data_IF_977937818564
#
_entry.id   IF_977937818564
#
_cell.length_a   1.000
_cell.length_b   1.000
_cell.length_c   1.000
_cell.angle_alpha   90.00
_cell.angle_beta   90.00
_cell.angle_gamma   90.00
#
_symmetry.space_group_name_H-M   'P 1'
#
loop_
_entity.id
_entity.type
_entity.pdbx_description
1 polymer ?
#
# COMPACT_ATOMS: atom_id res chain seq x y z
N UNK A 1 31.88 52.06 30.06
CA UNK A 1 32.18 52.03 28.54
C UNK A 1 33.60 50.85 28.49
N UNK A 2 32.76 49.40 27.80
CA UNK A 2 33.67 48.44 26.97
C UNK A 2 34.04 47.88 28.03
N UNK A 3 33.73 46.34 27.73
CA UNK A 3 32.47 45.02 26.82
C UNK A 3 33.01 43.77 27.61
N UNK A 4 31.83 43.16 27.63
CA UNK A 4 31.63 41.62 27.83
C UNK A 4 31.90 40.63 27.05
N UNK A 5 32.36 39.38 27.42
CA UNK A 5 32.66 38.25 26.70
C UNK A 5 33.63 37.10 27.42
N UNK A 6 33.61 35.99 27.31
CA UNK A 6 32.62 34.87 27.29
C UNK A 6 33.29 34.19 28.30
N UNK A 7 31.91 33.05 28.62
CA UNK A 7 32.61 31.83 29.26
C UNK A 7 30.53 31.64 29.71
N UNK A 8 29.56 31.28 29.08
CA UNK A 8 28.82 30.55 29.74
C UNK A 8 27.94 29.52 28.99
N UNK A 9 28.70 28.84 28.04
CA UNK A 9 28.00 27.62 26.75
C UNK A 9 28.58 26.32 27.21
N UNK A 10 28.62 25.85 28.64
CA UNK A 10 29.20 24.42 28.40
C UNK A 10 28.71 23.28 29.60
N UNK A 11 27.55 23.48 30.24
CA UNK A 11 26.90 22.66 31.15
C UNK A 11 25.04 22.70 31.09
N UNK A 12 24.48 22.87 30.03
CA UNK A 12 23.37 22.64 29.26
C UNK A 12 22.71 21.56 28.44
N UNK A 13 24.12 20.87 27.63
CA UNK A 13 24.35 20.03 26.29
C UNK A 13 23.80 18.30 26.99
N UNK A 14 24.59 18.57 28.12
CA UNK A 14 24.50 16.85 28.78
C UNK A 14 22.87 16.18 29.60
N UNK A 15 21.97 17.12 30.14
CA UNK A 15 20.63 16.48 30.39
C UNK A 15 19.64 16.44 29.18
N UNK A 16 19.87 17.45 28.08
CA UNK A 16 18.80 17.25 26.95
C UNK A 16 18.33 15.92 26.10
N UNK A 17 19.41 15.17 26.62
CA UNK A 17 19.67 13.80 25.62
C UNK A 17 19.10 12.66 26.39
N UNK A 18 19.60 12.73 27.83
CA UNK A 18 19.05 11.12 28.30
C UNK A 18 17.48 11.41 28.54
N UNK A 19 17.03 12.49 28.87
CA UNK A 19 15.04 13.06 29.08
C UNK A 19 14.53 12.15 28.12
N UNK A 20 15.25 12.85 26.17
CA UNK A 20 14.51 12.04 25.43
C UNK A 20 14.76 10.89 25.29
N UNK A 21 15.61 10.26 25.89
CA UNK A 21 16.09 8.48 25.77
C UNK A 21 14.61 8.07 26.41
N UNK A 22 14.38 8.36 27.60
CA UNK A 22 13.58 7.78 28.81
C UNK A 22 11.99 7.90 27.59
N UNK A 23 12.13 8.98 27.50
CA UNK A 23 10.44 9.23 27.20
C UNK A 23 10.17 8.57 25.51
N UNK A 24 11.49 8.21 25.14
CA UNK A 24 11.17 7.58 23.75
C UNK A 24 10.99 6.21 24.27
N UNK A 25 12.09 5.75 25.19
CA UNK A 25 11.85 4.21 25.64
C UNK A 25 10.53 3.89 26.31
N UNK A 26 9.61 5.05 27.31
CA UNK A 26 8.67 4.57 28.12
C UNK A 26 7.59 4.98 26.48
N UNK A 27 7.45 5.31 25.25
CA UNK A 27 6.87 6.27 24.41
C UNK A 27 6.39 4.97 23.59
N UNK A 28 7.48 4.00 22.94
CA UNK A 28 7.72 2.53 22.50
C UNK A 28 7.42 1.33 23.91
N UNK A 29 7.57 1.45 24.92
CA UNK A 29 6.74 0.55 25.09
C UNK A 29 5.20 0.21 25.55
N UNK A 30 4.77 1.88 25.54
CA UNK A 30 3.13 1.72 25.53
C UNK A 30 2.62 1.46 24.29
N UNK A 31 3.29 1.60 23.27
CA UNK A 31 2.81 1.41 21.92
C UNK A 31 3.04 -0.11 21.39
N UNK A 32 3.96 -0.48 22.19
CA UNK A 32 4.21 -2.31 22.16
C UNK A 32 3.06 -2.59 22.83
N UNK A 33 2.79 -2.20 24.05
CA UNK A 33 1.36 -2.71 24.45
C UNK A 33 0.16 -2.73 23.75
N UNK A 34 -0.27 -1.47 23.47
CA UNK A 34 -1.30 -1.10 22.95
C UNK A 34 -1.32 -1.89 21.83
N UNK A 35 -0.31 -2.43 20.96
CA UNK A 35 -0.40 -2.88 19.91
C UNK A 35 -0.54 -4.43 20.05
N UNK A 36 0.07 -4.65 20.93
CA UNK A 36 0.06 -6.24 21.65
C UNK A 36 -1.67 -6.77 22.41
N UNK A 37 -2.29 -5.33 22.77
CA UNK A 37 -3.79 -5.38 23.40
C UNK A 37 -4.53 -5.54 21.61
N UNK A 38 -4.34 -5.07 21.14
CA UNK A 38 -4.98 -4.57 19.91
C UNK A 38 -4.75 -6.01 19.25
N UNK A 39 -3.88 -6.72 18.86
CA UNK A 39 -3.67 -7.66 18.35
C UNK A 39 -4.16 -9.18 19.02
N UNK A 40 -4.17 -9.17 20.59
CA UNK A 40 -5.59 -10.55 21.52
C UNK A 40 -6.21 -9.91 21.05
N UNK A 41 -7.21 -8.88 20.82
CA UNK A 41 -8.68 -8.43 20.75
C UNK A 41 -8.91 -8.68 19.14
N UNK A 42 -8.21 -8.80 18.12
CA UNK A 42 -8.75 -9.16 17.20
C UNK A 42 -8.43 -11.02 17.33
N UNK A 43 -7.68 -11.49 17.74
CA UNK A 43 -7.75 -13.37 18.01
C UNK A 43 -8.73 -13.24 18.82
N UNK A 44 -8.94 -12.99 19.82
CA UNK A 44 -10.43 -12.88 20.37
C UNK A 44 -11.58 -13.06 19.94
N UNK A 45 -11.31 -12.25 18.77
CA UNK A 45 -12.86 -11.94 18.02
C UNK A 45 -13.17 -13.21 16.89
N UNK A 46 -11.93 -13.18 16.35
CA UNK A 46 -11.59 -14.70 15.14
C UNK A 46 -12.21 -15.81 15.61
N UNK A 47 -11.75 -16.15 16.66
CA UNK A 47 -11.78 -17.26 17.50
C UNK A 47 -13.38 -17.69 18.09
N UNK A 48 -14.13 -16.66 18.46
CA UNK A 48 -15.66 -17.01 18.51
C UNK A 48 -16.48 -17.37 17.15
N UNK A 49 -15.81 -17.64 16.32
CA UNK A 49 -16.64 -17.95 15.02
C UNK A 49 -16.27 -19.11 14.48
N UNK A 50 -16.73 -20.32 15.26
CA UNK A 50 -16.90 -21.89 14.64
C UNK A 50 -17.88 -22.49 15.29
N UNK A 51 -18.95 -22.93 14.99
CA UNK A 51 -19.41 -23.98 15.58
C UNK A 51 -18.73 -25.76 15.42
N UNK A 52 -18.57 -26.26 16.88
CA UNK A 52 -17.85 -27.60 16.71
C UNK A 52 -19.13 -28.68 15.80
N UNK A 53 -18.25 -29.37 15.06
CA UNK A 53 -19.06 -30.62 14.69
C UNK A 53 -18.82 -31.52 15.34
N UNK A 54 -19.76 -32.39 15.70
CA UNK A 54 -20.14 -33.44 16.32
C UNK A 54 -18.99 -34.92 16.93
N UNK A 55 -18.65 -35.74 18.30
CA UNK A 55 -18.02 -36.28 18.01
C UNK A 55 -18.98 -37.77 18.32
N UNK A 56 -17.78 -38.62 17.38
CA UNK A 56 -18.65 -40.19 17.75
C UNK A 56 -17.10 -41.15 17.29
N UNK A 57 -16.04 -40.71 18.51
CA UNK A 57 -16.05 -42.45 18.79
C UNK A 57 -14.73 -43.12 18.67
N UNK A 58 -13.81 -44.21 18.95
CA UNK A 58 -13.19 -45.15 19.09
C UNK A 58 -11.68 -45.57 19.22
N UNK A 59 -11.62 -45.53 20.70
CA UNK A 59 -10.34 -45.78 21.65
C UNK A 59 -9.37 -46.54 20.87
N UNK A 60 -8.47 -46.44 21.35
CA UNK A 60 -7.19 -48.04 21.98
C UNK A 60 -5.81 -47.46 21.64
N UNK A 61 -5.17 -47.63 22.71
CA UNK A 61 -3.80 -48.55 22.64
C UNK A 61 -2.69 -47.55 23.50
N UNK A 62 -2.38 -48.38 24.30
CA UNK A 62 -0.74 -47.49 25.42
C UNK A 62 0.50 -47.78 25.36
N UNK A 63 1.66 -47.43 25.52
CA UNK A 63 2.98 -48.47 25.13
C UNK A 63 3.99 -47.47 25.59
N UNK A 64 4.74 -48.10 26.67
CA UNK A 64 5.83 -46.75 28.04
C UNK A 64 7.08 -46.94 26.74
N UNK A 65 7.55 -45.82 27.58
CA UNK A 65 9.47 -45.93 27.47
C UNK A 65 10.26 -45.12 26.46
N UNK A 66 11.24 -44.57 26.41
CA UNK A 66 12.45 -44.59 27.47
C UNK A 66 13.21 -43.16 26.72
N UNK A 67 14.24 -42.41 28.01
CA UNK A 67 14.25 -41.10 27.46
C UNK A 67 15.80 -41.16 26.73
N UNK A 68 16.11 -39.70 26.19
CA UNK A 68 17.52 -39.24 26.15
C UNK A 68 17.86 -37.34 25.86
N UNK A 69 17.28 -36.62 26.84
CA UNK A 69 17.82 -35.39 26.49
C UNK A 69 19.13 -35.04 25.74
N UNK A 70 18.60 -34.89 24.33
CA UNK A 70 20.30 -33.73 23.43
C UNK A 70 19.69 -32.72 22.99
N UNK A 71 19.67 -31.41 24.00
CA UNK A 71 19.53 -29.93 23.34
C UNK A 71 19.87 -29.91 21.65
N UNK A 72 19.03 -29.95 20.41
CA UNK A 72 19.35 -29.38 19.71
C UNK A 72 18.15 -28.36 19.66
N UNK A 73 18.36 -26.80 19.82
CA UNK A 73 17.86 -25.54 19.59
C UNK A 73 17.80 -25.36 17.82
N UNK A 74 17.20 -26.47 17.19
CA UNK A 74 16.77 -25.90 15.75
C UNK A 74 15.65 -24.90 15.98
N UNK A 75 15.83 -23.72 15.01
CA UNK A 75 14.25 -22.73 14.90
C UNK A 75 13.23 -23.99 14.84
N UNK A 76 12.27 -23.63 15.57
CA UNK A 76 10.88 -24.24 15.50
C UNK A 76 10.64 -23.63 14.02
N UNK A 77 10.27 -24.89 13.14
CA UNK A 77 9.35 -25.15 11.88
C UNK A 77 8.28 -24.70 12.13
N UNK A 78 7.77 -23.51 11.89
CA UNK A 78 6.10 -22.86 12.15
C UNK A 78 5.93 -23.39 11.08
N UNK A 79 5.32 -24.57 11.20
CA UNK A 79 4.41 -25.39 10.05
C UNK A 79 3.49 -24.31 9.05
N UNK A 80 3.89 -24.87 7.71
CA UNK A 80 2.76 -24.45 6.60
C UNK A 80 1.91 -25.03 6.74
N UNK A 81 0.66 -24.35 7.59
CA UNK A 81 -0.72 -24.58 8.01
C UNK A 81 -1.83 -23.16 7.81
N UNK A 82 -1.46 -22.73 6.93
CA UNK A 82 -2.58 -21.49 6.59
C UNK A 82 -2.26 -20.98 4.90
N UNK A 83 -2.23 -21.49 4.36
CA UNK A 83 -2.05 -20.70 2.70
C UNK A 83 -2.57 -20.32 2.63
N UNK A 84 -2.95 -18.86 3.77
CA UNK A 84 -4.21 -18.15 3.41
C UNK A 84 -4.30 -17.25 2.09
N UNK A 85 -5.48 -17.23 1.38
CA UNK A 85 -5.65 -15.76 0.63
C UNK A 85 -5.14 -14.76 0.44
N UNK A 86 -4.53 -13.93 -0.85
CA UNK A 86 -3.49 -13.29 -0.23
C UNK A 86 -4.11 -11.80 0.68
N UNK A 87 -3.71 -11.61 1.53
CA UNK A 87 -4.65 -9.76 2.12
C UNK A 87 -3.52 -8.48 1.70
N UNK A 88 -3.44 -8.75 0.56
CA UNK A 88 -2.70 -7.78 -0.16
C UNK A 88 -3.76 -6.96 -1.00
N UNK A 89 -4.33 -5.59 -0.70
CA UNK A 89 -5.08 -4.66 -1.59
C UNK A 89 -4.62 -3.85 -1.90
N UNK A 90 -4.89 -4.00 -3.46
CA UNK A 90 -4.46 -3.10 -4.45
C UNK A 90 -5.18 -1.69 -3.84
N UNK A 91 -4.13 -0.58 -4.57
CA UNK A 91 -4.50 0.55 -4.69
C UNK A 91 -5.46 1.22 -5.59
N UNK A 92 -6.13 2.15 -5.51
CA UNK A 92 -7.63 2.23 -5.72
C UNK A 92 -7.22 3.22 -7.13
N UNK A 93 -6.69 4.18 -6.98
CA UNK A 93 -6.02 4.86 -8.15
C UNK A 93 -4.70 5.05 -8.46
N UNK A 94 -4.91 4.77 -10.16
CA UNK A 94 -3.40 4.07 -10.46
C UNK A 94 -2.93 4.92 -10.82
N UNK A 95 -1.77 5.74 -10.73
CA UNK A 95 -0.35 6.56 -10.58
C UNK A 95 0.31 5.51 -11.94
N UNK A 96 0.28 4.61 -11.96
CA UNK A 96 1.05 4.48 -13.26
C UNK A 96 0.91 3.16 -13.90
N UNK A 97 0.52 2.51 -14.95
CA UNK A 97 0.36 1.44 -15.57
C UNK A 97 0.89 0.75 -16.66
N UNK A 98 1.83 -0.12 -16.63
CA UNK A 98 2.12 -0.94 -18.46
C UNK A 98 1.92 -2.13 -18.74
N UNK A 99 0.91 -2.30 -19.34
CA UNK A 99 0.18 -3.72 -19.89
C UNK A 99 1.13 -4.06 -21.42
N UNK A 100 2.13 -3.34 -21.94
CA UNK A 100 3.08 -3.71 -22.83
C UNK A 100 2.23 -3.65 -24.30
N UNK A 101 0.63 -4.66 -23.98
CA UNK A 101 -0.29 -4.65 -25.26
C UNK A 101 0.15 -3.82 -26.79
N UNK A 102 0.40 -2.57 -26.52
CA UNK A 102 0.36 -1.84 -27.75
C UNK A 102 2.37 -0.80 -27.88
N UNK A 103 2.83 -2.03 -27.35
CA UNK A 103 4.31 -1.14 -27.43
C UNK A 103 4.28 -1.94 -29.00
N UNK A 104 5.73 -1.50 -29.66
CA UNK A 104 6.49 -2.08 -30.53
C UNK A 104 7.48 -2.49 -30.60
N UNK A 105 7.47 -3.94 -31.14
CA UNK A 105 8.72 -4.90 -30.94
C UNK A 105 10.07 -4.67 -31.34
N UNK A 106 11.33 -4.75 -30.64
CA UNK A 106 12.30 -4.22 -30.51
C UNK A 106 13.03 -2.33 -30.15
N UNK A 107 11.94 -1.68 -30.02
CA UNK A 107 11.62 -0.26 -29.46
C UNK A 107 11.78 -0.47 -28.15
N UNK A 108 12.53 0.87 -26.92
CA UNK A 108 12.61 0.93 -25.82
C UNK A 108 11.12 1.09 -25.51
N UNK A 109 10.56 0.70 -24.11
CA UNK A 109 9.30 0.51 -24.21
C UNK A 109 8.52 2.42 -24.01
N UNK A 110 7.77 2.98 -24.31
CA UNK A 110 7.24 3.89 -24.69
C UNK A 110 7.04 4.62 -23.62
N UNK A 111 6.67 4.49 -22.33
CA UNK A 111 6.58 4.71 -20.81
C UNK A 111 7.22 5.01 -19.70
N UNK A 112 8.56 4.57 -20.57
CA UNK A 112 9.53 4.33 -19.32
C UNK A 112 10.69 5.49 -19.74
N UNK A 113 11.71 5.59 -18.83
CA UNK A 113 13.00 6.33 -19.10
C UNK A 113 13.95 5.67 -18.79
N UNK A 114 15.38 5.20 -19.16
CA UNK A 114 16.30 4.35 -19.38
C UNK A 114 17.88 5.26 -17.94
N UNK A 115 17.67 4.92 -17.30
CA UNK A 115 18.86 5.35 -16.39
C UNK A 115 20.14 4.45 -17.14
N UNK A 116 20.30 3.18 -17.20
CA UNK A 116 21.58 2.43 -17.84
C UNK A 116 21.02 1.27 -18.04
N UNK A 117 21.81 0.55 -19.29
CA UNK A 117 21.59 -0.76 -19.99
C UNK A 117 20.99 -1.00 -21.49
N UNK A 118 21.18 -1.64 -21.40
CA UNK A 118 19.78 -2.05 -22.61
C UNK A 118 18.39 -2.86 -22.39
N UNK A 119 17.41 -2.25 -22.40
CA UNK A 119 15.96 -2.81 -22.08
C UNK A 119 14.88 -2.66 -23.84
N UNK A 120 14.40 -3.44 -23.95
CA UNK A 120 13.38 -3.37 -25.29
C UNK A 120 12.59 -4.29 -25.04
N UNK A 121 11.16 -3.43 -26.14
CA UNK A 121 9.57 -4.52 -25.87
C UNK A 121 10.24 -5.69 -26.71
N UNK A 122 10.09 -6.94 -26.25
CA UNK A 122 10.76 -8.46 -26.37
C UNK A 122 8.83 -9.14 -26.66
N UNK A 123 9.26 -9.66 -28.01
CA UNK A 123 7.53 -10.93 -28.41
C UNK A 123 8.48 -12.28 -27.55
N UNK A 124 7.22 -12.22 -26.13
CA UNK A 124 7.68 -13.66 -25.31
C UNK A 124 6.43 -14.50 -25.14
N UNK A 125 5.88 -15.87 -25.47
CA UNK A 125 4.52 -16.26 -25.30
C UNK A 125 3.76 -15.31 -26.04
N UNK A 126 3.84 -14.92 -27.23
CA UNK A 126 2.73 -14.55 -27.89
C UNK A 126 2.35 -12.92 -27.49
N UNK A 127 3.25 -12.35 -26.57
CA UNK A 127 3.33 -11.29 -25.97
C UNK A 127 4.04 -10.58 -25.78
N UNK A 128 4.04 -9.33 -25.78
CA UNK A 128 4.84 -8.28 -25.52
C UNK A 128 5.32 -7.69 -23.88
N UNK A 129 6.82 -8.17 -24.18
CA UNK A 129 7.13 -8.14 -22.28
C UNK A 129 8.19 -7.02 -22.37
N UNK A 130 8.45 -6.60 -21.14
CA UNK A 130 9.69 -5.35 -21.09
C UNK A 130 10.71 -6.26 -20.73
N UNK A 131 11.68 -6.53 -22.25
CA UNK A 131 13.09 -7.26 -21.90
C UNK A 131 14.45 -6.77 -21.38
N UNK A 132 15.26 -7.06 -20.68
CA UNK A 132 16.55 -6.55 -20.39
C UNK A 132 17.54 -7.27 -20.94
N UNK A 133 17.93 -6.84 -22.47
CA UNK A 133 18.98 -7.76 -23.03
C UNK A 133 20.15 -7.60 -22.40
N UNK A 134 20.46 -7.14 -21.80
CA UNK A 134 22.40 -7.10 -21.62
C UNK A 134 21.89 -6.34 -19.91
N UNK A 135 21.25 -6.71 -19.28
CA UNK A 135 20.75 -5.85 -17.78
C UNK A 135 20.53 -4.07 -17.73
N UNK A 136 20.15 -4.04 -17.24
CA UNK A 136 19.18 -2.68 -17.16
C UNK A 136 18.87 -1.66 -16.11
N UNK A 137 18.68 -0.40 -15.58
CA UNK A 137 17.90 -0.16 -15.03
C UNK A 137 16.97 1.52 -15.61
N UNK A 138 15.81 0.71 -15.68
CA UNK A 138 14.71 2.30 -15.91
C UNK A 138 13.00 2.39 -14.68
N UNK A 139 12.50 3.58 -15.07
CA UNK A 139 11.77 4.06 -14.07
C UNK A 139 10.44 4.72 -15.11
N UNK A 140 9.61 4.53 -14.39
CA UNK A 140 8.27 5.05 -15.36
C UNK A 140 8.71 6.77 -15.70
N UNK A 141 8.41 6.65 -17.13
CA UNK A 141 8.56 8.18 -17.70
C UNK A 141 7.70 9.00 -16.60
N UNK A 142 7.31 9.98 -15.87
CA UNK A 142 6.51 11.00 -15.15
C UNK A 142 6.64 12.37 -15.37
N UNK A 143 5.44 13.03 -15.48
CA UNK A 143 5.16 14.84 -15.34
C UNK A 143 5.86 15.14 -14.30
N UNK A 144 5.55 14.48 -13.08
CA UNK A 144 5.50 14.77 -11.57
C UNK A 144 6.62 14.26 -11.35
N UNK A 145 7.77 15.15 -10.14
CA UNK A 145 9.08 14.08 -9.24
C UNK A 145 8.33 13.82 -8.45
N UNK A 146 8.83 12.76 -7.74
CA UNK A 146 8.34 12.22 -6.26
C UNK A 146 7.08 12.01 -6.66
N UNK A 147 6.97 11.26 -7.80
CA UNK A 147 5.48 10.83 -7.54
C UNK A 147 4.66 9.60 -6.91
N UNK A 148 5.68 9.24 -5.88
CA UNK A 148 5.08 7.72 -4.51
C UNK A 148 4.20 8.72 -3.71
N UNK A 149 2.92 8.33 -3.85
CA UNK A 149 2.16 8.90 -2.56
C UNK A 149 2.64 8.41 -0.93
N UNK A 150 1.97 8.81 0.00
CA UNK A 150 1.81 8.07 1.26
C UNK A 150 1.76 6.80 1.35
N UNK A 151 0.96 6.21 0.37
CA UNK A 151 0.32 4.88 0.45
C UNK A 151 0.23 4.34 -1.09
N UNK A 152 0.89 3.35 -0.95
CA UNK A 152 1.08 3.08 -2.86
C UNK A 152 1.12 1.50 -3.05
N UNK A 153 0.76 1.25 -4.02
CA UNK A 153 1.02 -0.39 -4.00
C UNK A 153 1.76 -0.78 -5.24
N UNK A 154 2.95 -1.59 -5.33
CA UNK A 154 3.13 -2.02 -6.77
C UNK A 154 3.14 -3.12 -7.41
N UNK A 155 2.68 -3.52 -8.43
CA UNK A 155 2.65 -4.94 -9.00
C UNK A 155 3.49 -5.43 -10.40
N UNK A 156 3.95 -6.45 -10.47
CA UNK A 156 4.36 -6.85 -11.92
C UNK A 156 4.67 -8.22 -11.34
N UNK A 157 4.65 -8.87 -12.81
CA UNK A 157 5.27 -9.90 -13.06
C UNK A 157 6.96 -10.03 -13.81
N UNK A 158 7.83 -10.69 -13.25
CA UNK A 158 8.68 -11.22 -13.51
C UNK A 158 9.19 -12.43 -13.99
N UNK A 159 10.21 -13.19 -14.99
CA UNK A 159 10.63 -14.17 -15.58
C UNK A 159 11.74 -14.75 -15.27
N UNK A 160 11.65 -15.97 -14.49
CA UNK A 160 12.57 -16.54 -14.31
C UNK A 160 12.86 -18.00 -15.18
N UNK A 161 14.00 -18.01 -15.20
CA UNK A 161 14.32 -19.34 -16.55
C UNK A 161 14.85 -20.38 -15.81
N UNK A 162 14.61 -22.02 -16.16
CA UNK A 162 14.98 -22.71 -15.37
C UNK A 162 16.01 -22.84 -14.95
N UNK A 163 16.94 -22.61 -15.65
CA UNK A 163 18.28 -22.31 -15.02
C UNK A 163 19.32 -21.41 -15.19
N UNK A 164 18.00 -20.65 -14.63
CA UNK A 164 19.13 -18.70 -14.53
C UNK A 164 19.32 -17.92 -13.62
N UNK A 165 20.33 -17.35 -13.08
CA UNK A 165 20.05 -16.40 -12.03
C UNK A 165 19.76 -15.22 -12.24
N UNK A 166 18.40 -15.22 -12.70
CA UNK A 166 17.68 -13.39 -12.99
C UNK A 166 17.63 -12.76 -12.00
N UNK A 167 18.09 -11.64 -11.95
CA UNK A 167 18.02 -10.94 -10.47
C UNK A 167 17.23 -9.87 -11.20
N UNK A 168 16.21 -9.58 -10.09
CA UNK A 168 14.85 -8.25 -10.23
C UNK A 168 15.53 -7.22 -9.28
N UNK A 169 15.33 -6.28 -8.87
CA UNK A 169 15.38 -5.10 -8.12
C UNK A 169 14.30 -4.34 -7.78
N UNK A 170 13.28 -3.98 -7.39
CA UNK A 170 12.99 -2.84 -6.97
C UNK A 170 13.27 -2.20 -6.56
N UNK A 171 13.86 -0.82 -6.94
CA UNK A 171 14.70 0.29 -6.08
C UNK A 171 14.06 1.45 -5.84
N UNK A 172 14.28 1.65 -4.74
CA UNK A 172 13.64 3.00 -4.10
C UNK A 172 14.64 3.84 -3.65
N UNK A 173 14.54 5.28 -3.95
CA UNK A 173 15.38 6.39 -3.97
C UNK A 173 15.82 6.76 -2.16
N UNK A 174 15.24 6.10 -0.94
CA UNK A 174 15.33 6.16 -0.21
C UNK A 174 16.55 4.64 0.08
N UNK A 175 16.74 3.51 -0.55
CA UNK A 175 17.75 2.85 -0.60
C UNK A 175 17.33 1.64 0.47
N UNK A 176 16.34 2.07 1.38
CA UNK A 176 16.22 1.01 2.87
C UNK A 176 14.80 0.43 2.26
N UNK A 177 14.06 0.55 1.41
CA UNK A 177 13.12 -0.46 1.20
C UNK A 177 13.41 -1.24 -0.25
N UNK A 178 14.39 -1.63 -0.88
CA UNK A 178 14.86 -1.79 -1.79
C UNK A 178 14.26 -3.21 -1.88
N UNK A 179 13.93 -3.72 -2.81
CA UNK A 179 13.43 -5.74 -2.77
C UNK A 179 14.12 -6.20 -3.93
N UNK A 180 14.60 -6.82 -3.79
CA UNK A 180 15.77 -7.91 -4.43
C UNK A 180 15.02 -9.22 -4.40
N UNK A 181 14.70 -10.08 -5.65
CA UNK A 181 14.25 -10.76 -6.25
C UNK A 181 15.14 -12.26 -6.97
N UNK A 182 15.27 -13.16 -6.64
CA UNK A 182 15.93 -13.52 -7.27
C UNK A 182 15.50 -15.38 -7.17
N UNK A 183 15.83 -16.37 -7.65
CA UNK A 183 15.23 -17.66 -8.21
C UNK A 183 15.18 -18.74 -6.97
N UNK A 184 16.03 -18.15 -5.56
CA UNK A 184 16.00 -19.01 -4.87
C UNK A 184 15.53 -17.87 -3.34
N UNK A 185 15.59 -16.46 -3.51
CA UNK A 185 15.02 -15.89 -2.61
C UNK A 185 14.56 -14.55 -2.96
N UNK A 186 13.45 -13.75 -2.14
CA UNK A 186 12.83 -12.49 -1.93
C UNK A 186 13.58 -11.91 -0.80
N UNK A 187 14.60 -10.60 -0.58
CA UNK A 187 15.10 -10.01 0.51
C UNK A 187 14.81 -8.42 0.13
N UNK A 188 14.88 -8.00 1.26
CA UNK A 188 14.42 -6.45 1.21
C UNK A 188 16.03 -5.91 2.09
N UNK A 189 16.52 -5.31 0.98
CA UNK A 189 17.74 -5.27 1.12
C UNK A 189 18.49 -4.07 2.37
N UNK A 190 17.84 -3.24 2.22
CA UNK A 190 17.71 -1.86 3.68
C UNK A 190 17.47 -2.95 4.94
N UNK A 191 16.88 -4.08 5.51
CA UNK A 191 16.69 -4.63 6.56
C UNK A 191 17.36 -5.72 6.82
N UNK A 192 18.33 -6.45 5.81
CA UNK A 192 18.89 -7.79 5.55
C UNK A 192 17.53 -8.89 6.06
N UNK A 193 16.65 -8.70 5.48
CA UNK A 193 15.28 -9.68 5.84
C UNK A 193 15.71 -10.43 4.57
N UNK A 194 15.92 -11.74 4.51
CA UNK A 194 16.05 -13.16 3.57
C UNK A 194 14.59 -13.60 3.61
N UNK A 195 13.86 -14.22 2.44
CA UNK A 195 13.00 -15.29 2.93
C UNK A 195 13.45 -16.38 1.50
N UNK A 196 13.33 -17.57 1.88
CA UNK A 196 13.31 -18.51 1.20
C UNK A 196 12.53 -18.98 -0.09
N UNK A 197 12.40 -19.16 -1.07
CA UNK A 197 11.67 -19.59 -1.73
C UNK A 197 11.65 -20.53 -2.86
N UNK A 198 10.82 -21.57 -3.37
CA UNK A 198 11.18 -22.95 -3.74
C UNK A 198 11.98 -22.33 -5.57
N UNK A 199 12.55 -22.35 -5.85
CA UNK A 199 13.70 -22.61 -7.27
C UNK A 199 12.84 -22.10 -8.33
N UNK A 200 12.60 -20.58 -8.46
CA UNK A 200 11.51 -20.10 -9.30
C UNK A 200 11.68 -20.71 -10.41
N UNK A 201 10.43 -20.55 -11.28
CA UNK A 201 10.57 -20.69 -12.42
C UNK A 201 9.31 -20.13 -13.76
N UNK A 202 9.19 -19.84 -14.63
CA UNK A 202 8.51 -19.06 -15.15
C UNK A 202 8.26 -17.95 -15.08
N UNK A 203 6.49 -17.22 -14.88
CA UNK A 203 6.23 -15.98 -14.49
C UNK A 203 6.21 -16.01 -13.17
N UNK A 204 6.16 -15.03 -12.33
CA UNK A 204 6.06 -15.18 -11.27
C UNK A 204 5.40 -13.68 -10.58
N UNK A 205 4.49 -13.82 -9.56
CA UNK A 205 3.62 -12.25 -9.38
C UNK A 205 4.33 -11.85 -8.17
N UNK A 206 4.79 -10.41 -8.39
CA UNK A 206 4.96 -9.56 -6.96
C UNK A 206 4.02 -8.71 -6.87
N UNK A 207 3.90 -8.31 -5.36
CA UNK A 207 2.82 -7.37 -5.02
C UNK A 207 3.66 -6.46 -3.63
N UNK A 208 3.25 -5.25 -3.83
CA UNK A 208 4.35 -4.62 -2.64
C UNK A 208 3.58 -3.58 -2.02
N UNK A 209 3.42 -3.41 -0.93
CA UNK A 209 2.56 -2.29 0.07
C UNK A 209 2.96 -1.31 0.73
N UNK A 210 3.03 -0.33 0.55
CA UNK A 210 3.92 0.76 1.57
C UNK A 210 2.52 1.71 2.21
N UNK A 211 2.45 1.40 3.29
CA UNK A 211 1.56 3.00 3.82
C UNK A 211 2.43 3.22 5.03
N UNK A 212 2.59 4.33 4.58
CA UNK A 212 3.37 5.73 5.74
C UNK A 212 4.80 4.96 5.84
N UNK A 213 5.16 4.51 6.82
CA UNK A 213 6.28 3.93 7.55
C UNK A 213 5.97 2.50 7.59
N UNK A 214 5.44 1.50 7.25
CA UNK A 214 5.76 -0.08 7.05
C UNK A 214 5.33 -0.55 5.45
N UNK A 215 6.34 -1.62 5.32
CA UNK A 215 6.09 -2.44 3.75
C UNK A 215 5.79 -3.71 3.76
N UNK A 216 4.77 -4.21 3.26
CA UNK A 216 4.96 -5.28 3.04
C UNK A 216 4.91 -6.23 1.81
N UNK A 217 5.60 -7.14 1.75
CA UNK A 217 5.78 -7.76 -0.04
C UNK A 217 5.40 -9.20 0.23
N UNK A 218 4.89 -9.36 -0.85
CA UNK A 218 4.16 -10.70 -1.91
C UNK A 218 4.84 -11.14 -2.28
N UNK A 219 4.64 -12.13 -2.80
CA UNK A 219 5.34 -13.21 -4.02
C UNK A 219 4.29 -14.80 -4.03
N UNK A 220 3.58 -14.24 -5.18
CA UNK A 220 2.32 -15.19 -5.63
C UNK A 220 1.24 -15.09 -4.95
N UNK A 221 0.93 -13.90 -3.98
CA UNK A 221 -0.15 -13.75 -3.29
C UNK A 221 0.21 -14.17 -2.30
N UNK A 222 1.50 -14.89 -1.93
CA UNK A 222 2.02 -14.93 -0.32
C UNK A 222 2.64 -13.82 0.43
N UNK A 223 1.87 -13.43 1.72
CA UNK A 223 2.73 -12.72 1.95
C UNK A 223 4.19 -13.22 3.02
N UNK A 224 5.54 -12.51 2.43
CA UNK A 224 6.40 -12.59 2.41
C UNK A 224 6.51 -11.69 3.66
N UNK A 225 6.87 -10.86 4.03
CA UNK A 225 7.37 -10.26 5.05
C UNK A 225 5.86 -8.41 5.68
N UNK A 226 6.51 -8.25 6.72
CA UNK A 226 5.52 -6.95 7.12
C UNK A 226 6.44 -6.17 7.98
N UNK A 227 7.21 -5.22 7.51
CA UNK A 227 8.46 -4.76 7.79
C UNK A 227 7.72 -2.82 8.09
N UNK A 228 7.57 -3.56 9.56
CA UNK A 228 7.23 -2.01 10.09
C UNK A 228 8.30 -0.98 10.42
N UNK A 229 8.64 0.57 10.55
CA UNK A 229 9.01 1.88 10.93
C UNK A 229 10.19 2.01 10.31
N UNK A 230 10.00 2.03 8.81
CA UNK A 230 10.74 2.43 7.56
C UNK A 230 10.46 3.87 8.16
N UNK A 231 11.43 4.73 8.30
CA UNK A 231 11.85 6.13 8.50
C UNK A 231 11.48 7.11 7.60
N UNK A 232 12.17 6.63 6.52
CA UNK A 232 11.92 7.72 5.18
C UNK A 232 11.01 6.83 4.24
N UNK A 233 10.18 7.78 3.83
CA UNK A 233 9.11 7.29 3.06
C UNK A 233 9.98 7.32 1.34
N UNK A 234 9.61 6.24 0.56
CA UNK A 234 10.39 6.41 -1.01
C UNK A 234 9.04 7.46 -1.71
N UNK A 235 9.79 8.19 -2.74
CA UNK A 235 9.35 8.79 -3.29
C UNK A 235 9.07 8.74 -5.01
N UNK A 236 10.37 8.06 -5.45
CA UNK A 236 10.51 7.70 -6.47
C UNK A 236 10.76 5.88 -6.28
N UNK A 237 10.20 5.56 -7.26
CA UNK A 237 10.59 4.02 -7.93
C UNK A 237 11.73 3.65 -9.42
N UNK A 238 12.54 3.05 -9.04
CA UNK A 238 13.13 2.34 -10.52
C UNK A 238 13.10 0.52 -10.35
N UNK A 239 13.44 0.00 -11.57
CA UNK A 239 13.33 -1.47 -11.81
C UNK A 239 14.48 -1.68 -12.55
N UNK A 240 15.13 -2.37 -11.80
CA UNK A 240 16.70 -2.89 -12.18
C UNK A 240 16.52 -4.79 -12.49
N UNK A 241 17.01 -4.71 -13.38
CA UNK A 241 17.42 -6.21 -14.05
C UNK A 241 18.37 -6.51 -14.56
N UNK A 242 18.41 -7.90 -14.68
CA UNK A 242 20.14 -8.56 -15.49
C UNK A 242 19.62 -9.85 -14.81
N UNK A 243 20.44 -10.67 -16.20
CA UNK A 243 20.46 -12.28 -15.88
C UNK A 243 22.13 -12.45 -15.85
N UNK A 244 22.21 -13.40 -15.04
CA UNK A 244 23.63 -13.83 -14.94
C UNK A 244 23.81 -15.34 -14.75
N UNK A 245 25.03 -16.16 -14.44
CA UNK A 245 25.26 -17.40 -14.40
C UNK A 245 24.87 -17.78 -15.33
N UNK A 246 24.27 -19.05 -15.00
CA UNK A 246 23.77 -19.85 -16.53
C UNK A 246 22.92 -18.74 -17.11
N UNK A 247 21.81 -18.62 -17.01
CA UNK A 247 21.57 -17.09 -17.75
C UNK A 247 21.75 -15.81 -18.53
N UNK A 248 23.16 -16.09 -18.19
CA UNK A 248 23.91 -15.13 -19.20
C UNK A 248 23.11 -14.74 -20.57
N UNK A 249 23.44 -14.13 -21.63
CA UNK A 249 22.58 -14.41 -22.73
C UNK A 249 20.91 -14.53 -23.11
N UNK A 250 20.43 -14.89 -21.88
CA UNK A 250 18.75 -14.54 -22.16
C UNK A 250 18.50 -13.32 -20.83
N UNK A 251 17.54 -12.83 -21.99
CA UNK A 251 16.87 -11.57 -21.05
C UNK A 251 16.00 -11.87 -19.97
N UNK A 252 16.47 -10.89 -18.57
CA UNK A 252 15.40 -10.71 -17.78
C UNK A 252 14.33 -9.91 -18.12
N UNK A 253 13.15 -10.70 -17.86
CA UNK A 253 11.55 -9.48 -18.85
C UNK A 253 10.89 -9.60 -16.82
N UNK A 254 9.99 -8.94 -17.43
CA UNK A 254 9.14 -8.54 -16.92
C UNK A 254 7.66 -8.04 -17.69
N UNK A 255 6.52 -7.53 -16.74
CA UNK A 255 5.19 -7.56 -17.69
C UNK A 255 3.95 -6.61 -16.60
N UNK A 256 2.87 -6.05 -16.67
CA UNK A 256 2.02 -6.37 -16.03
C UNK A 256 2.11 -5.28 -14.87
N UNK A 257 2.90 -4.03 -15.33
CA UNK A 257 3.24 -2.80 -14.14
C UNK A 257 2.31 -2.33 -13.50
N UNK A 258 2.00 -1.68 -12.51
CA UNK A 258 1.19 -1.12 -12.38
C UNK A 258 1.67 -0.80 -11.10
N UNK A 259 1.60 0.76 -10.79
CA UNK A 259 1.62 1.42 -9.26
C UNK A 259 0.56 2.38 -9.11
N UNK A 260 0.02 2.42 -8.18
CA UNK A 260 -1.39 2.97 -7.53
C UNK A 260 -1.00 3.36 -5.96
N UNK A 261 -1.91 4.28 -5.98
CA UNK A 261 -2.58 5.30 -4.53
C UNK A 261 -3.47 4.61 -3.76
N UNK A 262 -3.09 3.93 -2.28
CA UNK A 262 -4.34 3.51 -1.65
C UNK A 262 -3.43 2.06 -1.14
N UNK A 263 -4.37 1.07 -0.81
CA UNK A 263 -3.69 -0.58 -0.22
C UNK A 263 -3.98 -0.65 0.74
N UNK A 264 -4.67 0.43 1.60
CA UNK A 264 -5.17 0.10 2.75
C UNK A 264 -6.69 -0.20 3.33
N UNK A 265 -7.01 -0.91 3.91
CA UNK A 265 -8.84 -1.13 4.13
C UNK A 265 -9.35 0.37 4.42
N UNK A 266 -10.42 0.67 3.72
CA UNK A 266 -10.96 2.00 4.09
C UNK A 266 -11.29 2.18 5.36
N UNK A 267 -11.89 1.02 6.20
CA UNK A 267 -11.83 1.67 7.42
C UNK A 267 -10.84 1.78 8.00
N UNK A 268 -9.43 1.21 7.94
CA UNK A 268 -8.26 1.93 8.38
C UNK A 268 -7.83 3.04 8.29
N UNK A 269 -8.04 3.52 6.82
CA UNK A 269 -8.02 4.86 6.47
C UNK A 269 -8.72 5.66 7.75
N UNK A 270 -10.17 5.47 7.38
CA UNK A 270 -10.84 5.87 8.65
C UNK A 270 -10.79 6.15 9.96
N UNK A 271 -10.16 5.20 10.68
CA UNK A 271 -9.95 5.46 11.65
C UNK A 271 -8.52 5.82 12.15
N UNK A 272 -7.83 6.01 11.03
CA UNK A 272 -5.91 6.31 11.70
C UNK A 272 -6.25 7.80 11.02
N UNK A 273 -6.51 7.96 10.03
CA UNK A 273 -6.48 9.60 9.42
C UNK A 273 -7.56 10.39 10.33
N UNK A 274 -9.21 9.73 10.54
CA UNK A 274 -10.62 10.32 10.45
C UNK A 274 -11.43 10.98 9.44
N UNK A 275 -11.06 10.64 8.28
CA UNK A 275 -11.24 11.05 7.08
C UNK A 275 -10.67 9.86 5.59
N UNK A 276 -11.81 10.35 4.83
CA UNK A 276 -11.25 9.40 3.41
C UNK A 276 -11.85 10.46 2.39
N UNK A 277 -11.18 11.17 1.40
CA UNK A 277 -11.10 11.83 0.40
C UNK A 277 -11.20 11.38 -0.68
N UNK A 278 -12.27 11.40 -1.84
CA UNK A 278 -12.00 10.92 -3.21
C UNK A 278 -12.53 12.08 -3.92
N UNK A 279 -11.86 12.05 -5.24
CA UNK A 279 -12.98 12.87 -6.32
C UNK A 279 -13.28 11.45 -7.20
N UNK A 280 -13.41 10.39 -6.99
CA UNK A 280 -14.08 9.27 -8.05
C UNK A 280 -15.88 9.88 -8.10
N UNK A 281 -16.30 9.98 -7.05
CA UNK A 281 -17.51 10.71 -6.91
C UNK A 281 -17.90 12.05 -8.14
N UNK A 282 -18.33 11.14 -9.35
CA UNK A 282 -18.81 12.17 -10.36
C UNK A 282 -20.32 12.83 -10.36
N UNK A 283 -20.21 14.12 -10.48
CA UNK A 283 -21.85 14.02 -10.89
C UNK A 283 -21.86 15.06 -12.43
N UNK A 284 -23.05 14.94 -12.71
CA UNK A 284 -23.39 15.95 -14.09
C UNK A 284 -23.06 17.75 -13.77
N UNK A 285 -22.55 18.10 -14.96
CA UNK A 285 -22.41 19.70 -14.98
C UNK A 285 -23.60 20.60 -13.99
N UNK A 286 -23.18 21.09 -12.76
CA UNK A 286 -24.51 21.70 -12.44
C UNK A 286 -25.49 21.11 -11.58
N UNK A 287 -25.09 19.73 -11.58
CA UNK A 287 -26.58 18.87 -10.73
C UNK A 287 -25.70 17.86 -9.94
N UNK A 288 -26.45 17.27 -9.05
CA UNK A 288 -26.13 16.64 -7.79
C UNK A 288 -26.31 15.09 -8.22
N UNK A 289 -27.07 14.65 -9.46
CA UNK A 289 -27.35 13.08 -9.86
C UNK A 289 -25.53 12.31 -10.06
N UNK A 290 -25.62 11.48 -9.35
CA UNK A 290 -24.41 10.75 -9.00
C UNK A 290 -24.17 9.90 -10.37
N UNK A 291 -22.52 9.76 -11.13
CA UNK A 291 -22.75 9.02 -12.50
C UNK A 291 -23.27 7.46 -12.11
N UNK A 292 -22.76 6.95 -13.13
CA UNK A 292 -22.97 5.24 -13.32
C UNK A 292 -21.73 5.11 -12.49
N UNK A 293 -20.59 5.57 -13.04
CA UNK A 293 -18.72 5.25 -12.60
C UNK A 293 -18.69 4.95 -10.91
N UNK A 294 -19.30 6.15 -10.18
CA UNK A 294 -19.45 6.45 -8.67
C UNK A 294 -19.56 5.54 -8.02
N UNK A 295 -20.83 4.50 -8.47
CA UNK A 295 -21.00 3.29 -7.93
C UNK A 295 -20.19 2.60 -7.00
N UNK A 296 -19.20 2.48 -7.73
CA UNK A 296 -18.02 1.31 -7.49
C UNK A 296 -17.34 1.64 -6.01
N UNK A 297 -16.95 3.27 -5.93
CA UNK A 297 -16.99 3.88 -4.95
C UNK A 297 -18.21 3.87 -3.47
N UNK A 298 -19.21 3.94 -3.85
CA UNK A 298 -20.20 3.75 -2.58
C UNK A 298 -20.48 2.82 -2.24
N UNK A 299 -20.51 1.78 -3.10
CA UNK A 299 -20.40 0.33 -2.36
C UNK A 299 -19.19 0.24 -1.30
N UNK A 300 -18.14 0.38 -1.95
CA UNK A 300 -17.12 0.23 -1.27
C UNK A 300 -17.18 0.82 0.07
N UNK A 301 -17.55 2.13 0.32
CA UNK A 301 -18.11 2.60 2.01
C UNK A 301 -19.48 2.24 2.11
N UNK A 302 -20.42 1.54 1.93
CA UNK A 302 -21.03 1.23 2.07
C UNK A 302 -21.26 -0.35 2.62
N UNK A 303 -20.14 -1.15 2.28
CA UNK A 303 -19.90 -2.20 2.40
C UNK A 303 -18.92 -2.19 3.47
N UNK A 304 -17.66 -1.49 3.68
CA UNK A 304 -17.11 -1.18 4.64
C UNK A 304 -17.86 -0.45 5.94
N UNK A 305 -19.31 0.18 5.66
CA UNK A 305 -20.26 0.72 7.23
C UNK A 305 -21.20 -0.46 7.36
N UNK A 306 -21.26 -1.99 6.66
CA UNK A 306 -22.06 -2.69 7.08
C UNK A 306 -21.02 -3.88 7.59
N UNK A 307 -20.11 -3.98 7.04
CA UNK A 307 -18.77 -5.05 8.22
C UNK A 307 -18.29 -3.73 9.43
N UNK A 308 -18.37 -2.64 9.56
CA UNK A 308 -18.22 -1.52 10.87
C UNK A 308 -19.33 -0.96 11.13
N UNK A 309 -20.51 -1.75 11.75
CA UNK A 309 -21.87 -0.69 12.28
C UNK A 309 -21.54 0.18 13.44
N UNK A 310 -20.54 0.27 14.17
CA UNK A 310 -19.97 1.31 14.61
C UNK A 310 -19.58 2.55 14.11
N UNK A 311 -19.40 2.44 13.05
CA UNK A 311 -18.90 3.72 11.90
C UNK A 311 -20.24 4.68 11.46
N UNK A 312 -19.77 6.13 12.29
CA UNK A 312 -21.20 7.29 11.23
C UNK A 312 -20.03 7.88 10.90
N UNK A 313 -21.24 8.50 9.91
CA UNK A 313 -20.00 9.75 8.45
C UNK A 313 -20.33 10.74 8.69
N UNK A 314 -19.97 11.99 8.70
CA UNK A 314 -20.19 13.03 7.87
C UNK A 314 -20.23 13.03 6.75
N UNK A 315 -20.62 13.24 5.46
CA UNK A 315 -20.08 13.72 3.85
C UNK A 315 -20.14 15.18 3.96
N UNK A 316 -19.15 15.51 3.12
CA UNK A 316 -18.74 16.86 2.74
C UNK A 316 -18.14 16.75 1.79
N UNK A 317 -19.11 18.02 1.29
CA UNK A 317 -19.53 18.54 -0.18
C UNK A 317 -18.53 19.66 -0.63
N UNK A 318 -17.91 19.37 -1.58
CA UNK A 318 -17.16 20.59 -2.25
C UNK A 318 -17.18 20.95 -3.54
N UNK A 319 -16.51 22.42 -3.86
CA UNK A 319 -17.21 22.55 -5.08
C UNK A 319 -15.02 23.07 -5.36
N UNK A 320 -15.31 23.60 -7.01
CA UNK A 320 -13.58 24.59 -7.07
C UNK A 320 -14.63 26.09 -6.82
N UNK A 321 -13.59 27.07 -7.35
CA UNK A 321 -13.83 28.58 -7.21
C UNK A 321 -14.60 28.99 -8.62
N UNK A 322 -14.98 28.13 -9.33
CA UNK A 322 -15.89 28.71 -10.59
C UNK A 322 -17.55 28.66 -9.95
N UNK A 323 -17.85 30.33 -10.01
CA UNK A 323 -19.11 30.38 -10.15
C UNK A 323 -19.40 31.31 -8.88
N UNK A 324 -20.62 31.49 -8.57
CA UNK A 324 -21.00 32.48 -7.18
C UNK A 324 -20.69 31.28 -5.96
N UNK A 325 -20.39 31.69 -4.84
CA UNK A 325 -20.46 31.35 -3.27
C UNK A 325 -21.15 30.67 -2.76
N UNK A 326 -22.59 31.68 -3.19
CA UNK A 326 -23.74 31.17 -2.69
C UNK A 326 -24.49 29.72 -3.51
N UNK A 327 -24.41 30.39 -4.96
CA UNK A 327 -24.27 28.64 -5.73
C UNK A 327 -23.95 27.86 -5.40
N UNK A 328 -22.32 27.81 -4.97
CA UNK A 328 -21.18 26.77 -4.90
C UNK A 328 -21.93 25.99 -3.43
N UNK A 329 -21.81 26.87 -2.34
CA UNK A 329 -22.08 26.45 -1.32
C UNK A 329 -23.88 25.58 -1.22
N UNK A 330 -24.47 25.95 -2.33
CA UNK A 330 -26.22 25.53 -2.06
C UNK A 330 -25.62 23.92 -3.21
N UNK A 331 -24.92 23.68 -4.04
CA UNK A 331 -24.30 22.98 -4.96
C UNK A 331 -23.48 21.72 -3.96
N UNK A 332 -22.50 22.29 -3.23
CA UNK A 332 -22.22 21.03 -2.55
C UNK A 332 -23.07 20.62 -1.50
N UNK A 333 -23.62 21.07 -0.88
CA UNK A 333 -24.97 20.54 0.24
C UNK A 333 -26.12 19.74 -1.14
N UNK A 334 -26.09 19.86 -2.07
CA UNK A 334 -26.99 19.26 -3.12
C UNK A 334 -26.21 17.61 -3.26
N UNK A 335 -24.73 17.93 -3.17
CA UNK A 335 -23.75 16.81 -3.77
C UNK A 335 -24.01 15.73 -2.50
N UNK A 336 -24.09 16.46 -1.20
CA UNK A 336 -22.96 15.65 -0.32
C UNK A 336 -24.78 14.51 0.05
N UNK A 337 -26.14 15.50 -0.29
CA UNK A 337 -27.33 14.91 -0.03
C UNK A 337 -27.29 13.40 -0.56
N UNK A 338 -26.72 13.76 -1.87
CA UNK A 338 -27.23 12.63 -2.98
C UNK A 338 -26.29 11.37 -2.70
N UNK A 339 -25.14 11.76 -2.10
CA UNK A 339 -24.14 10.86 -1.98
C UNK A 339 -24.76 10.06 -0.41
N UNK A 340 -25.01 10.60 0.55
CA UNK A 340 -25.89 10.15 1.75
C UNK A 340 -27.22 9.26 1.14
N UNK A 341 -28.42 9.92 0.38
CA UNK A 341 -29.39 9.16 -0.30
C UNK A 341 -29.10 7.84 -1.13
N UNK A 342 -27.71 7.77 -1.88
CA UNK A 342 -27.26 6.49 -2.33
C UNK A 342 -26.46 5.55 -1.11
N UNK A 343 -26.09 5.62 -0.08
CA UNK A 343 -25.66 5.22 0.65
C UNK A 343 -26.69 4.41 1.47
N UNK A 344 -27.92 5.15 1.52
CA UNK A 344 -29.18 4.68 2.40
C UNK A 344 -29.75 3.73 1.29
N UNK A 345 -29.95 3.86 0.04
CA UNK A 345 -29.75 2.62 -0.91
C UNK A 345 -29.45 1.50 -0.99
N UNK A 346 -28.04 1.66 -0.67
CA UNK A 346 -27.14 1.04 -0.41
C UNK A 346 -27.31 -0.11 0.95
N UNK A 347 -28.02 0.63 1.77
CA UNK A 347 -28.91 -0.54 2.98
C UNK A 347 -27.66 0.36 4.63
N UNK A 348 -27.50 1.44 4.38
CA UNK A 348 -26.70 2.07 5.11
C UNK A 348 -28.31 3.15 6.17
N UNK A 349 -28.29 2.89 7.62
CA UNK A 349 -29.36 3.22 8.55
C UNK A 349 -29.23 5.04 8.37
N UNK A 350 -29.71 6.15 7.81
CA UNK A 350 -29.71 7.55 7.78
C UNK A 350 -29.29 8.15 9.12
N UNK A 351 -29.38 7.76 9.82
CA UNK A 351 -29.18 8.14 11.34
C UNK A 351 -27.29 8.16 11.67
N UNK A 352 -26.32 7.70 10.84
CA UNK A 352 -25.38 6.65 10.83
C UNK A 352 -24.62 7.84 10.04
N UNK A 353 -25.28 9.02 8.97
CA UNK A 353 -25.20 9.85 8.17
C UNK A 353 -25.29 11.22 8.15
N UNK A 354 -24.33 11.86 8.48
CA UNK A 354 -24.44 13.64 8.05
C UNK A 354 -24.28 14.12 7.41
N UNK A 355 -24.72 15.34 6.96
CA UNK A 355 -23.87 15.65 5.32
C UNK A 355 -23.75 17.11 5.73
N UNK A 356 -22.75 18.00 5.29
CA UNK A 356 -22.30 18.96 5.00
C UNK A 356 -21.79 19.77 3.87
N UNK A 357 -22.15 20.82 3.40
CA UNK A 357 -21.30 21.38 2.05
C UNK A 357 -20.65 23.09 2.35
N UNK A 358 -19.36 22.84 2.03
CA UNK A 358 -18.53 23.53 1.86
C UNK A 358 -17.96 25.14 0.77
N UNK A 359 -18.96 24.56 -0.48
CA UNK A 359 -18.56 24.98 -1.53
C UNK A 359 -17.29 25.17 -1.74
N UNK A 360 -16.48 26.61 -2.01
CA UNK A 360 -15.06 26.89 -2.24
C UNK A 360 -14.10 26.86 -0.70
N UNK A 361 -15.15 27.29 0.46
CA UNK A 361 -14.62 27.30 1.42
C UNK A 361 -13.52 26.71 1.96
N UNK A 362 -13.17 25.37 1.59
CA UNK A 362 -11.83 24.55 1.91
C UNK A 362 -11.25 23.93 0.84
N UNK A 363 -10.57 24.63 0.28
CA UNK A 363 -9.62 24.52 -1.11
C UNK A 363 -8.96 23.45 -0.41
N UNK A 364 -8.67 21.93 -1.30
CA UNK A 364 -6.80 21.59 -0.87
C UNK A 364 -5.91 22.47 -1.41
N UNK A 365 -6.17 22.70 -3.03
CA UNK A 365 -5.38 22.85 -3.26
C UNK A 365 -5.92 24.76 -3.89
N UNK A 366 -4.93 26.05 -3.41
CA UNK A 366 -5.74 27.31 -3.61
C UNK A 366 -4.97 27.96 -4.93
N UNK A 367 -4.36 27.03 -5.75
CA UNK A 367 -3.87 27.47 -7.16
C UNK A 367 -5.39 27.42 -8.43
N UNK A 368 -5.12 28.95 -9.03
CA UNK A 368 -5.80 28.91 -9.90
C UNK A 368 -5.91 27.62 -11.24
N UNK A 369 -5.38 26.87 -10.96
CA UNK A 369 -5.02 25.63 -12.36
C UNK A 369 -6.40 24.84 -12.35
N UNK A 370 -6.34 24.05 -14.12
CA UNK A 370 -7.43 22.99 -14.11
C UNK A 370 -7.55 22.02 -12.86
N UNK A 371 -6.25 21.49 -12.61
CA UNK A 371 -5.83 20.26 -12.01
C UNK A 371 -5.95 20.79 -10.33
N UNK A 372 -5.95 21.92 -9.90
CA UNK A 372 -6.28 22.16 -8.46
C UNK A 372 -7.49 22.44 -8.38
N UNK A 373 -8.27 22.89 -9.66
CA UNK A 373 -9.91 22.62 -9.64
C UNK A 373 -10.16 21.32 -9.13
N UNK A 374 -9.99 20.59 -9.91
CA UNK A 374 -10.07 19.26 -10.56
C UNK A 374 -10.15 18.09 -9.14
N UNK A 375 -8.89 18.79 -7.81
CA UNK A 375 -9.03 18.60 -6.75
C UNK A 375 -9.90 18.73 -5.82
N UNK A 376 -9.66 19.93 -5.90
CA UNK A 376 -11.14 20.79 -4.98
C UNK A 376 -12.15 20.32 -5.16
N UNK A 377 -12.73 19.81 -6.30
CA UNK A 377 -13.94 19.08 -6.82
C UNK A 377 -14.22 17.66 -6.18
N UNK A 378 -14.63 17.62 -4.74
CA UNK A 378 -13.81 16.24 -4.13
C UNK A 378 -15.40 15.83 -3.07
N UNK A 379 -15.16 14.90 -2.58
CA UNK A 379 -16.31 13.99 -1.70
C UNK A 379 -15.31 14.13 -0.50
N UNK A 380 -16.12 14.30 1.02
CA UNK A 380 -14.92 13.76 1.72
C UNK A 380 -15.93 13.25 2.93
N UNK A 381 -15.17 11.65 3.42
CA UNK A 381 -16.21 11.38 4.27
C UNK A 381 -15.15 11.23 5.43
N UNK A 382 -15.98 12.17 6.54
CA UNK A 382 -15.42 12.11 7.66
C UNK A 382 -15.97 11.53 9.17
N UNK A 383 -14.78 10.63 9.71
CA UNK A 383 -15.53 10.11 10.94
C UNK A 383 -16.31 10.78 11.80
N UNK A 384 -17.31 10.59 12.51
CA UNK A 384 -17.88 11.15 13.78
C UNK A 384 -17.58 10.08 14.72
N UNK A 385 -17.37 10.76 15.82
CA UNK A 385 -16.79 10.43 17.15
C UNK A 385 -17.53 10.01 18.19
#
# INVERSE_FOLDING_TARGET
>A
MKKISFCFAMLALVFGTYSCDVARSAQNKTNREISKKTNKKIEDIFNKKKPAPDDKGGSGGAGDADGTNDNNDKPAEIANANRNKSDFIPGEKVIFMDSQRVEILGEFPSKWDLERGNVEVMDFENRNVIGFASGGTIFPLMDEKNYLPERFTIEFDCYFHNYGNEAYTVVFDNRKADVAIRPDMVQVAGHNVRAEVDNMSGWRHMELSFNKRSLKVYFDGERLYNLPNLKERPLNVKFKALSHGAAKGKPAMIKNIRIAEGGVPLYHRLVTDGEFVTNDIHFDYNKADIKTDSWAVLRQVADMMKEHPEVRLKIEGHTDSDGRDDYNLALSKKRALSVKNALVKEGIAPGRLQTVGYGEQKPIDTSNTPEAMALNRRVAFVLLR
#
